data_IF_876103799133
#
_entry.id   IF_876103799133
#
_cell.length_a   1.000
_cell.length_b   1.000
_cell.length_c   1.000
_cell.angle_alpha   90.00
_cell.angle_beta   90.00
_cell.angle_gamma   90.00
#
_symmetry.space_group_name_H-M   'P 1'
#
loop_
_entity.id
_entity.type
_entity.pdbx_description
1 polymer ?
#
# COMPACT_ATOMS: atom_id res chain seq x y z
N UNK A 1 28.43 -0.84 -20.86
CA UNK A 1 27.13 -0.92 -19.64
C UNK A 1 27.40 -0.11 -18.28
N UNK A 2 26.98 0.08 -17.33
CA UNK A 2 27.56 0.77 -16.15
C UNK A 2 28.13 -0.12 -15.56
N UNK A 3 29.15 -0.19 -14.57
CA UNK A 3 29.37 -1.33 -13.56
C UNK A 3 30.34 -0.32 -12.15
N UNK A 4 30.46 -1.11 -11.41
CA UNK A 4 31.26 -0.34 -9.89
C UNK A 4 32.26 0.55 -10.42
N UNK A 5 33.07 -0.15 -10.81
CA UNK A 5 34.43 -0.37 -12.16
C UNK A 5 34.51 0.96 -12.49
N UNK A 6 33.51 1.34 -13.26
CA UNK A 6 33.03 2.70 -13.61
C UNK A 6 32.59 3.69 -13.66
N UNK A 7 31.92 3.97 -12.12
CA UNK A 7 31.10 5.27 -11.68
C UNK A 7 32.06 5.77 -10.69
N UNK A 8 32.33 7.62 -11.00
CA UNK A 8 32.23 8.38 -10.41
C UNK A 8 31.88 8.72 -9.38
N UNK A 9 32.77 8.35 -8.33
CA UNK A 9 31.72 8.68 -6.87
C UNK A 9 31.29 9.70 -6.69
N UNK A 10 30.50 10.30 -5.53
CA UNK A 10 29.81 11.69 -5.75
C UNK A 10 30.82 12.76 -5.64
N UNK A 11 31.61 12.53 -3.94
CA UNK A 11 32.47 13.27 -3.49
C UNK A 11 33.66 13.73 -4.46
N UNK A 12 33.93 12.94 -5.89
CA UNK A 12 34.95 13.52 -6.66
C UNK A 12 34.45 14.19 -7.80
N UNK A 13 32.68 14.65 -7.94
CA UNK A 13 32.59 15.30 -8.87
C UNK A 13 32.46 17.40 -8.13
N UNK A 14 31.89 17.98 -9.20
CA UNK A 14 32.26 19.08 -9.08
C UNK A 14 30.66 19.17 -8.43
N UNK A 15 30.61 20.42 -7.72
CA UNK A 15 29.27 20.85 -7.34
C UNK A 15 28.33 21.09 -8.00
N UNK A 16 28.04 21.56 -9.21
CA UNK A 16 27.37 21.43 -10.16
C UNK A 16 26.83 20.39 -10.42
N UNK A 17 27.42 19.03 -10.97
CA UNK A 17 27.26 18.02 -11.01
C UNK A 17 26.60 17.18 -10.22
N UNK A 18 26.88 17.22 -8.86
CA UNK A 18 26.20 16.70 -7.65
C UNK A 18 25.02 17.26 -7.68
N UNK A 19 24.45 18.61 -7.76
CA UNK A 19 23.27 18.93 -7.79
C UNK A 19 22.43 18.64 -8.59
N UNK A 20 22.66 18.62 -9.87
CA UNK A 20 22.17 18.33 -11.06
C UNK A 20 21.81 16.83 -10.97
N UNK A 21 22.24 15.62 -10.02
CA UNK A 21 22.53 14.54 -9.44
C UNK A 21 21.47 13.93 -8.66
N UNK A 22 21.37 14.99 -7.87
CA UNK A 22 20.94 15.18 -6.73
C UNK A 22 19.42 15.34 -6.80
N UNK A 23 19.29 16.94 -7.60
CA UNK A 23 18.09 16.78 -8.51
C UNK A 23 17.18 16.07 -8.93
N UNK A 24 17.79 15.24 -9.94
CA UNK A 24 17.24 14.40 -10.47
C UNK A 24 16.63 12.77 -9.80
N UNK A 25 17.47 12.58 -8.44
CA UNK A 25 17.02 11.69 -7.24
C UNK A 25 15.69 12.27 -6.68
N UNK A 26 15.90 13.22 -6.28
CA UNK A 26 14.75 13.86 -5.46
C UNK A 26 13.69 14.26 -6.48
N UNK A 27 13.36 14.42 -7.98
CA UNK A 27 12.29 14.56 -8.56
C UNK A 27 11.83 13.25 -9.12
N UNK A 28 12.52 11.88 -9.12
CA UNK A 28 12.41 10.80 -9.73
C UNK A 28 11.51 10.45 -8.37
N UNK A 29 12.15 10.24 -7.18
CA UNK A 29 12.19 9.96 -6.08
C UNK A 29 10.23 10.61 -5.24
N UNK A 30 10.50 12.34 -5.75
CA UNK A 30 8.85 12.66 -5.27
C UNK A 30 7.73 12.14 -6.04
N UNK A 31 8.22 12.13 -7.59
CA UNK A 31 7.10 11.64 -8.64
C UNK A 31 6.55 10.26 -7.75
N UNK A 32 7.62 9.72 -7.46
CA UNK A 32 7.00 7.95 -7.12
C UNK A 32 5.92 8.14 -5.62
N UNK A 33 6.40 9.01 -4.58
CA UNK A 33 5.56 9.22 -3.62
C UNK A 33 4.25 10.00 -4.14
N UNK A 34 4.57 10.75 -4.68
CA UNK A 34 2.79 11.41 -5.07
C UNK A 34 2.57 9.96 -5.16
N UNK A 35 2.91 9.18 -6.62
CA UNK A 35 2.06 8.29 -6.86
C UNK A 35 1.42 7.34 -5.63
N UNK A 36 2.32 6.94 -4.98
CA UNK A 36 2.12 6.24 -3.94
C UNK A 36 0.99 7.03 -2.78
N UNK A 37 0.97 8.29 -2.94
CA UNK A 37 0.18 9.00 -2.00
C UNK A 37 -1.54 9.04 -2.62
N UNK A 38 -1.55 9.15 -3.98
CA UNK A 38 -2.19 9.11 -4.85
C UNK A 38 -3.43 7.71 -5.05
N UNK A 39 -2.49 6.63 -4.74
CA UNK A 39 -2.89 5.66 -4.94
C UNK A 39 -3.82 5.40 -3.65
N UNK A 40 -3.33 5.66 -2.63
CA UNK A 40 -3.44 5.78 -0.69
C UNK A 40 -4.86 6.20 -1.11
N UNK A 41 -5.05 7.59 -1.43
CA UNK A 41 -6.11 8.10 -1.40
C UNK A 41 -7.52 7.49 -2.35
N UNK A 42 -6.98 6.92 -3.41
CA UNK A 42 -7.99 5.50 -4.16
C UNK A 42 -8.17 4.80 -3.60
N UNK A 43 -7.08 4.28 -2.83
CA UNK A 43 -7.85 2.84 -1.93
C UNK A 43 -8.70 3.12 -0.77
N UNK A 44 -8.57 4.29 -0.46
CA UNK A 44 -9.45 4.76 0.89
C UNK A 44 -10.64 4.93 0.33
N UNK A 45 -11.14 5.81 -0.87
CA UNK A 45 -11.97 5.93 -1.40
C UNK A 45 -12.92 4.50 -1.87
N UNK A 46 -12.06 3.55 -2.21
CA UNK A 46 -12.51 2.29 -2.77
C UNK A 46 -12.89 1.37 -1.52
N UNK A 47 -11.99 1.62 -0.15
CA UNK A 47 -12.56 0.71 0.58
C UNK A 47 -13.92 1.17 1.69
N UNK A 48 -13.84 3.17 1.86
CA UNK A 48 -15.00 3.21 1.87
C UNK A 48 -16.39 2.85 1.40
N UNK A 49 -16.38 3.01 0.12
CA UNK A 49 -17.61 2.87 -1.18
C UNK A 49 -18.36 1.59 -0.64
N UNK A 50 -19.48 1.25 -1.24
CA UNK A 50 -20.24 -0.02 -1.08
C UNK A 50 -19.90 -1.12 -1.77
N UNK A 51 -19.94 -2.15 -1.08
CA UNK A 51 -19.52 -3.30 -1.81
C UNK A 51 -20.72 -3.77 -2.92
N UNK A 52 -20.28 -4.51 -4.11
CA UNK A 52 -20.77 -4.02 -5.41
C UNK A 52 -21.59 -5.49 -5.23
N UNK A 53 -21.17 -6.69 -4.40
CA UNK A 53 -21.61 -8.07 -4.15
C UNK A 53 -22.67 -8.38 -3.52
N UNK A 54 -23.76 -8.27 -4.36
CA UNK A 54 -24.80 -8.24 -3.43
C UNK A 54 -25.41 -9.39 -2.31
N UNK A 55 -24.53 -10.46 -2.30
CA UNK A 55 -24.79 -11.71 -1.46
C UNK A 55 -23.97 -11.07 -0.76
N UNK A 56 -22.76 -10.57 -0.52
CA UNK A 56 -21.61 -10.41 0.69
C UNK A 56 -22.27 -8.77 1.46
N UNK A 57 -23.24 -8.08 0.57
CA UNK A 57 -24.27 -7.00 0.47
C UNK A 57 -25.37 -7.21 2.05
N UNK A 58 -25.50 -8.47 1.26
CA UNK A 58 -27.06 -8.70 2.30
C UNK A 58 -26.51 -9.38 3.97
N UNK A 59 -25.41 -10.26 3.56
CA UNK A 59 -24.51 -10.69 4.61
C UNK A 59 -23.81 -10.19 5.66
N UNK A 60 -23.50 -8.76 5.06
CA UNK A 60 -23.03 -7.57 6.15
C UNK A 60 -23.92 -6.73 6.78
N UNK A 61 -25.11 -6.67 6.10
CA UNK A 61 -26.24 -6.30 6.85
C UNK A 61 -26.87 -6.95 7.77
N UNK A 62 -26.96 -8.13 7.58
CA UNK A 62 -27.09 -9.31 8.06
C UNK A 62 -26.61 -10.01 9.51
N UNK A 63 -25.48 -9.20 9.71
CA UNK A 63 -24.46 -9.24 10.64
C UNK A 63 -24.49 -8.03 11.41
N UNK A 64 -25.38 -7.25 10.86
CA UNK A 64 -25.32 -5.70 11.47
C UNK A 64 -23.98 -4.65 10.83
N UNK A 65 -23.48 -4.95 10.23
CA UNK A 65 -22.25 -4.02 9.82
C UNK A 65 -22.92 -3.11 8.37
N UNK A 66 -21.99 -2.13 8.34
CA UNK A 66 -21.89 -1.20 7.03
C UNK A 66 -21.63 -2.23 6.14
N UNK A 67 -22.01 -1.91 4.76
CA UNK A 67 -21.86 -2.94 3.87
C UNK A 67 -20.93 -2.35 2.73
N UNK A 68 -19.52 -1.88 3.78
CA UNK A 68 -18.48 -1.64 2.77
C UNK A 68 -17.32 -2.10 2.12
N UNK A 69 -16.44 -2.26 1.16
CA UNK A 69 -15.74 -2.89 0.73
C UNK A 69 -14.49 -3.26 1.87
N UNK A 70 -14.10 -1.87 2.70
CA UNK A 70 -13.34 -2.24 3.43
C UNK A 70 -14.30 -3.42 4.65
N UNK A 71 -15.54 -3.57 4.96
CA UNK A 71 -15.43 -4.95 6.07
C UNK A 71 -15.78 -5.81 5.17
N UNK A 72 -16.49 -5.88 3.79
CA UNK A 72 -16.24 -7.06 3.07
C UNK A 72 -14.93 -8.02 3.02
N UNK A 73 -13.54 -7.16 2.67
CA UNK A 73 -12.48 -7.59 2.90
C UNK A 73 -11.88 -7.97 4.51
N UNK A 74 -12.27 -7.51 5.29
CA UNK A 74 -11.77 -7.67 6.75
C UNK A 74 -13.07 -9.16 7.35
N UNK A 75 -14.09 -9.33 6.69
CA UNK A 75 -14.20 -10.88 6.78
C UNK A 75 -14.28 -11.58 6.07
N UNK A 76 -13.84 -11.83 5.03
CA UNK A 76 -12.76 -12.73 3.61
C UNK A 76 -11.76 -12.81 4.76
N UNK A 77 -10.66 -11.81 4.92
CA UNK A 77 -9.19 -11.83 5.38
C UNK A 77 -10.10 -13.06 6.94
N UNK A 78 -10.61 -12.84 7.61
CA UNK A 78 -11.28 -13.10 8.75
C UNK A 78 -11.71 -14.92 8.62
N UNK A 79 -12.58 -15.08 7.26
CA UNK A 79 -12.35 -16.57 6.75
C UNK A 79 -11.69 -17.21 6.36
N UNK A 80 -10.63 -17.02 6.05
CA UNK A 80 -9.31 -17.49 5.50
C UNK A 80 -8.80 -17.53 6.46
N UNK A 81 -8.23 -16.34 7.43
CA UNK A 81 -7.69 -17.33 8.74
C UNK A 81 -8.42 -18.82 9.46
N UNK A 82 -9.69 -18.47 9.62
CA UNK A 82 -10.51 -19.52 10.27
C UNK A 82 -10.19 -20.80 9.55
N UNK A 83 -9.98 -20.84 8.21
CA UNK A 83 -9.83 -22.00 7.17
C UNK A 83 -8.48 -22.02 7.47
N UNK A 84 -7.70 -21.75 8.22
CA UNK A 84 -6.25 -22.25 8.40
C UNK A 84 -5.11 -20.97 7.90
N UNK A 85 -5.08 -20.24 6.93
CA UNK A 85 -4.47 -19.17 6.45
C UNK A 85 -3.94 -18.21 7.36
N UNK A 86 -2.15 -19.53 8.19
CA UNK A 86 -1.72 -18.40 8.98
C UNK A 86 -1.05 -17.05 8.61
N UNK A 87 -1.29 -16.78 7.13
CA UNK A 87 -0.63 -15.54 6.88
C UNK A 87 -1.84 -14.78 7.33
N UNK A 88 -3.15 -14.57 6.99
CA UNK A 88 -4.48 -14.13 7.02
C UNK A 88 -4.10 -13.96 8.47
N UNK A 89 -4.24 -15.25 9.36
CA UNK A 89 -4.21 -14.55 10.90
C UNK A 89 -3.29 -13.91 11.28
N UNK A 90 -1.96 -14.07 10.95
CA UNK A 90 -0.56 -13.05 11.50
C UNK A 90 -1.14 -11.27 11.08
N UNK A 91 -1.68 -11.58 9.29
CA UNK A 91 -2.23 -9.76 9.19
C UNK A 91 -3.04 -9.02 10.24
N UNK A 92 -4.24 -10.65 10.93
CA UNK A 92 -4.93 -9.75 11.48
C UNK A 92 -4.48 -9.67 12.78
N UNK A 93 -3.14 -10.38 13.46
CA UNK A 93 -2.84 -9.97 14.76
C UNK A 93 -1.99 -8.73 14.26
N UNK A 94 -1.22 -8.03 13.17
CA UNK A 94 -0.42 -7.09 12.52
C UNK A 94 -1.77 -5.86 12.98
N UNK A 95 -2.66 -6.47 12.69
CA UNK A 95 -3.79 -4.79 12.80
C UNK A 95 -4.58 -4.72 14.62
N UNK A 96 -4.10 -5.52 15.17
CA UNK A 96 -4.95 -5.86 16.55
C UNK A 96 -3.85 -5.45 17.21
N UNK A 97 -2.61 -5.56 17.48
CA UNK A 97 -1.12 -5.42 18.13
C UNK A 97 -0.87 -4.02 18.01
N UNK A 98 -1.31 -3.62 17.46
CA UNK A 98 -1.05 -1.74 17.19
C UNK A 98 -1.80 -1.00 18.49
N UNK A 99 -1.20 -1.04 19.13
CA UNK A 99 -1.21 -0.02 20.38
C UNK A 99 0.02 1.27 19.87
#
# INVERSE_FOLDING_TARGET
>A
MANDHNLIPINQRTKSEQREIQQKGGLASGKVRRQRADLKRAFDTLLSSEVNNEQMRELLIGLGYEPTNEMALALVVLQKALNGDVKAFSKIQEVMDKE
#
